data_IF_278716580684
#
_entry.id   IF_278716580684
#
_cell.length_a   1.000
_cell.length_b   1.000
_cell.length_c   1.000
_cell.angle_alpha   90.00
_cell.angle_beta   90.00
_cell.angle_gamma   90.00
#
_symmetry.space_group_name_H-M   'P 1'
#
loop_
_entity.id
_entity.type
_entity.pdbx_description
1 polymer ?
#
# COMPACT_ATOMS: atom_id res chain seq x y z
N UNK A 1 5.99 9.69 -2.32
CA UNK A 1 4.63 9.98 -2.67
C UNK A 1 3.50 10.68 -1.92
N UNK A 2 3.77 10.81 -0.26
CA UNK A 2 3.15 11.07 1.01
C UNK A 2 3.38 12.91 0.89
N UNK A 3 4.14 12.96 0.86
CA UNK A 3 4.36 14.45 0.21
C UNK A 3 3.58 15.56 -0.58
N UNK A 4 3.86 14.68 -1.70
CA UNK A 4 3.30 15.25 -2.94
C UNK A 4 1.25 15.01 -2.42
N UNK A 5 0.94 14.15 -2.46
CA UNK A 5 -0.68 13.62 -1.62
C UNK A 5 -0.45 15.09 -0.45
N UNK A 6 -0.01 15.30 0.25
CA UNK A 6 -0.52 16.42 1.30
C UNK A 6 -0.51 17.49 0.42
N UNK A 7 1.03 17.87 -0.13
CA UNK A 7 0.35 19.21 -0.64
C UNK A 7 -0.31 19.46 -1.82
N UNK A 8 -0.88 18.40 -2.48
CA UNK A 8 -2.23 18.80 -3.20
C UNK A 8 -3.01 19.03 -2.92
N UNK A 9 -3.39 17.98 -0.80
CA UNK A 9 -4.79 18.46 -0.21
C UNK A 9 -4.56 19.89 0.03
N UNK A 10 -3.13 20.36 0.18
CA UNK A 10 -3.02 21.89 0.87
C UNK A 10 -3.45 23.03 -0.31
N UNK A 11 -3.84 22.60 -1.34
CA UNK A 11 -4.03 23.60 -2.18
C UNK A 11 -5.65 23.80 -2.10
N UNK A 12 -6.10 22.37 -2.07
CA UNK A 12 -7.86 22.97 -1.10
C UNK A 12 -8.10 23.95 -0.42
N UNK A 13 -9.00 25.12 -0.59
CA UNK A 13 -9.57 25.80 0.48
C UNK A 13 -10.61 25.20 1.21
N UNK A 14 -10.97 23.54 1.56
CA UNK A 14 -11.72 23.12 2.51
C UNK A 14 -10.74 22.43 3.32
N UNK A 15 -9.67 22.55 3.18
CA UNK A 15 -8.78 21.62 3.69
C UNK A 15 -8.15 22.46 5.16
N UNK A 16 -8.54 22.48 6.31
CA UNK A 16 -7.48 23.63 7.34
C UNK A 16 -6.36 22.96 7.87
N UNK A 17 -6.45 21.82 7.93
CA UNK A 17 -5.06 21.05 8.42
C UNK A 17 -4.77 19.98 7.57
N UNK A 18 -3.54 19.29 8.05
CA UNK A 18 -3.10 18.25 7.62
C UNK A 18 -2.36 17.42 8.46
N UNK A 19 -2.53 16.37 8.65
CA UNK A 19 -1.30 15.36 9.80
C UNK A 19 -0.52 14.66 9.19
N UNK A 20 0.50 14.26 9.25
CA UNK A 20 1.09 13.51 8.10
C UNK A 20 2.10 13.06 9.45
N UNK A 21 1.88 11.35 9.84
CA UNK A 21 3.05 10.33 9.94
C UNK A 21 3.69 9.76 9.32
N UNK A 22 4.53 9.49 9.61
CA UNK A 22 6.00 10.50 10.43
C UNK A 22 6.42 12.03 10.13
N UNK A 23 5.77 11.82 8.42
CA UNK A 23 6.28 13.23 7.48
C UNK A 23 7.99 13.20 7.43
N UNK A 24 8.22 13.89 6.52
CA UNK A 24 9.68 14.48 6.56
C UNK A 24 9.77 16.08 6.43
N UNK A 25 10.92 16.40 6.03
CA UNK A 25 11.40 17.97 6.21
C UNK A 25 10.38 18.84 5.23
N UNK A 26 9.86 18.10 4.02
CA UNK A 26 9.26 18.82 3.09
C UNK A 26 7.94 19.14 3.37
N UNK A 27 7.29 18.29 4.17
CA UNK A 27 5.47 18.06 4.92
C UNK A 27 6.01 19.63 6.21
N UNK A 28 6.73 19.66 6.67
CA UNK A 28 6.88 20.16 7.95
C UNK A 28 7.45 21.50 7.39
N UNK A 29 7.63 21.75 5.87
CA UNK A 29 7.29 23.19 5.42
C UNK A 29 6.46 23.94 5.24
N UNK A 30 5.28 22.87 4.97
CA UNK A 30 3.89 23.60 4.60
C UNK A 30 3.31 23.91 5.59
N UNK A 31 2.77 25.19 5.03
CA UNK A 31 1.35 26.09 6.02
C UNK A 31 0.89 25.48 7.16
N UNK A 32 -0.20 24.15 6.59
CA UNK A 32 -1.25 23.57 7.20
C UNK A 32 -1.05 22.52 7.36
N UNK A 33 0.57 21.86 7.23
CA UNK A 33 1.01 20.52 7.65
C UNK A 33 1.51 20.32 9.28
N UNK A 34 1.38 19.69 9.83
CA UNK A 34 2.04 19.20 11.10
C UNK A 34 2.30 17.65 10.61
N UNK A 35 3.81 17.63 11.18
CA UNK A 35 4.29 16.49 11.44
C UNK A 35 3.93 15.85 13.06
N UNK A 36 3.32 14.64 12.76
CA UNK A 36 3.26 13.97 14.25
C UNK A 36 4.06 12.55 13.91
N UNK A 37 3.96 11.40 15.30
CA UNK A 37 4.76 10.19 15.04
C UNK A 37 3.41 9.66 15.87
N UNK A 38 2.88 8.59 15.01
CA UNK A 38 1.79 7.77 15.45
C UNK A 38 2.49 6.38 14.99
N UNK A 39 2.90 5.22 15.93
CA UNK A 39 3.92 3.85 15.88
C UNK A 39 2.99 2.94 15.70
N UNK A 40 1.47 2.89 16.39
CA UNK A 40 0.60 1.76 16.54
C UNK A 40 -0.99 2.28 15.91
N UNK A 41 -1.19 1.03 15.32
CA UNK A 41 -2.88 1.23 15.01
C UNK A 41 -3.81 2.09 15.85
N UNK A 42 -3.55 0.95 17.07
CA UNK A 42 -3.99 2.00 18.01
C UNK A 42 -3.99 3.82 18.18
N UNK A 43 -2.84 4.05 18.17
CA UNK A 43 -3.01 5.62 18.62
C UNK A 43 -3.18 6.04 16.98
N UNK A 44 -2.75 5.97 15.85
CA UNK A 44 -3.49 6.47 14.88
C UNK A 44 -5.29 5.91 14.95
N UNK A 45 -5.85 5.09 15.31
CA UNK A 45 -7.04 5.41 15.41
C UNK A 45 -7.68 6.56 16.31
N UNK A 46 -6.99 6.22 17.63
CA UNK A 46 -7.43 7.58 19.10
C UNK A 46 -6.80 8.45 18.29
N UNK A 47 -6.16 8.67 17.37
CA UNK A 47 -5.59 9.95 17.02
C UNK A 47 -6.34 10.67 16.10
N UNK A 48 -7.29 9.68 15.51
CA UNK A 48 -8.28 10.39 14.63
C UNK A 48 -9.40 10.53 14.99
N UNK A 49 -9.73 10.10 15.92
CA UNK A 49 -11.13 10.25 16.58
C UNK A 49 -10.59 11.47 17.68
N UNK A 50 -9.65 11.43 18.65
CA UNK A 50 -9.50 13.16 19.27
C UNK A 50 -9.42 14.01 18.62
N UNK A 51 -8.76 14.15 17.43
CA UNK A 51 -8.33 15.24 16.18
C UNK A 51 -9.69 15.21 15.43
N UNK A 52 -10.88 14.56 15.25
CA UNK A 52 -11.50 14.63 14.73
C UNK A 52 -11.58 14.64 13.11
N UNK A 53 -10.56 13.75 12.46
CA UNK A 53 -9.89 13.56 11.38
C UNK A 53 -10.46 13.13 10.71
N UNK A 54 -11.63 13.77 9.45
CA UNK A 54 -12.42 13.57 8.47
C UNK A 54 -12.00 12.72 7.49
N UNK A 55 -10.69 12.33 7.01
CA UNK A 55 -10.13 12.10 5.92
C UNK A 55 -8.86 11.68 6.17
N UNK A 56 -9.04 10.00 6.32
CA UNK A 56 -7.77 9.33 6.61
C UNK A 56 -6.90 8.86 4.80
N UNK A 57 -5.36 9.03 4.94
CA UNK A 57 -4.49 8.55 3.65
C UNK A 57 -4.12 7.34 3.99
N UNK A 58 -4.15 6.64 3.74
CA UNK A 58 -2.73 5.26 3.99
C UNK A 58 -1.89 5.28 2.72
N UNK A 59 -0.37 5.35 2.94
CA UNK A 59 0.86 5.43 1.56
C UNK A 59 1.37 3.98 1.87
N UNK A 60 1.52 3.33 3.29
CA UNK A 60 2.35 1.85 3.55
C UNK A 60 1.12 0.88 2.72
N UNK A 61 1.76 0.15 1.76
CA UNK A 61 1.53 -0.84 1.25
C UNK A 61 1.40 -2.22 2.50
N UNK A 62 1.86 -2.21 3.43
CA UNK A 62 2.21 -3.33 4.42
C UNK A 62 0.85 -2.95 5.56
N UNK A 63 0.45 -1.36 5.83
CA UNK A 63 -0.34 -1.02 6.75
C UNK A 63 -1.73 -1.67 5.81
N UNK A 64 -1.56 -1.47 4.65
CA UNK A 64 -2.92 -1.89 3.26
C UNK A 64 -3.40 -3.46 4.05
N UNK A 65 -2.12 -3.97 3.35
CA UNK A 65 -2.56 -5.54 3.61
C UNK A 65 -2.79 -5.97 4.69
N UNK A 66 -2.46 -5.96 5.55
CA UNK A 66 -2.43 -6.09 7.75
C UNK A 66 -3.59 -5.59 7.96
N UNK A 67 -4.65 -4.97 6.66
CA UNK A 67 -6.05 -4.46 6.87
C UNK A 67 -6.48 -3.35 8.18
N UNK A 68 -5.21 -2.01 7.63
CA UNK A 68 -6.07 -0.81 8.73
C UNK A 68 -6.99 -0.14 8.12
N UNK A 69 -7.62 -0.71 7.08
CA UNK A 69 -9.13 0.31 6.70
C UNK A 69 -9.86 -0.54 6.90
N UNK A 70 -9.69 -1.64 6.99
CA UNK A 70 -11.02 -2.55 7.91
C UNK A 70 -10.96 -2.36 9.24
N UNK A 71 -10.08 -1.68 9.94
CA UNK A 71 -10.32 -1.29 11.76
C UNK A 71 -10.55 0.08 11.44
N UNK A 72 -10.07 1.36 10.96
CA UNK A 72 -10.54 2.30 10.81
C UNK A 72 -12.08 2.09 10.39
N UNK A 73 -12.37 1.66 9.05
CA UNK A 73 -13.74 1.01 9.31
C UNK A 73 -15.01 0.90 10.51
N UNK A 74 -14.21 -0.31 10.72
CA UNK A 74 -14.87 -0.79 12.61
C UNK A 74 -15.15 0.45 13.32
N UNK A 75 -13.81 1.46 13.49
CA UNK A 75 -14.21 3.20 14.24
C UNK A 75 -15.21 3.33 13.87
N UNK A 76 -15.72 3.60 12.64
CA UNK A 76 -16.74 4.19 11.67
C UNK A 76 -15.62 5.45 11.19
N UNK A 77 -14.30 5.76 11.04
CA UNK A 77 -13.62 6.69 10.52
C UNK A 77 -13.32 6.16 9.18
N UNK A 78 -13.99 7.69 8.51
CA UNK A 78 -13.14 7.83 7.29
C UNK A 78 -12.00 8.00 6.75
N UNK A 79 -11.43 6.42 5.90
CA UNK A 79 -10.11 6.21 5.49
C UNK A 79 -10.27 5.80 3.83
N UNK A 80 -9.71 6.28 3.11
CA UNK A 80 -8.97 6.04 1.34
C UNK A 80 -7.62 5.20 1.74
N UNK A 81 -8.10 3.85 1.19
CA UNK A 81 -7.07 2.80 0.37
C UNK A 81 -8.24 1.36 0.38
N UNK A 82 -7.71 0.50 -0.19
CA UNK A 82 -8.35 -0.81 -0.42
C UNK A 82 -8.64 -1.63 0.99
N UNK A 83 -9.29 -1.97 1.08
CA UNK A 83 -9.15 -3.01 2.40
C UNK A 83 -8.43 -4.18 2.56
N UNK A 84 -8.21 -5.00 2.86
CA UNK A 84 -7.10 -5.94 3.32
C UNK A 84 -8.02 -7.06 2.09
N UNK A 85 -8.43 -7.73 2.09
CA UNK A 85 -8.96 -8.50 0.88
C UNK A 85 -9.09 -7.96 -0.18
N UNK A 86 -9.04 -6.28 -0.64
CA UNK A 86 -8.79 -6.02 -1.68
C UNK A 86 -7.08 -5.80 -2.32
N UNK A 87 -6.49 -5.41 -0.93
CA UNK A 87 -4.62 -5.02 -1.04
C UNK A 87 -4.05 -6.15 -0.98
N UNK A 88 -4.83 -7.26 -1.32
CA UNK A 88 -3.85 -8.78 -1.57
C UNK A 88 -3.33 -8.83 -3.10
N UNK A 89 -4.55 -8.17 -3.95
CA UNK A 89 -4.14 -7.74 -5.58
C UNK A 89 -2.43 -7.05 -5.58
N UNK A 90 -2.13 -6.30 -4.44
CA UNK A 90 -1.17 -5.72 -4.65
C UNK A 90 -0.05 -6.30 -3.51
N UNK A 91 -0.86 -6.91 -2.55
CA UNK A 91 0.84 -7.48 -1.52
C UNK A 91 1.16 -8.95 -2.30
N UNK A 92 0.43 -9.81 -3.12
CA UNK A 92 0.81 -10.99 -3.66
C UNK A 92 1.11 -11.02 -5.07
N UNK A 93 2.17 -10.83 -5.23
CA UNK A 93 2.20 -11.37 -7.01
C UNK A 93 1.43 -12.39 -7.84
N UNK A 94 1.81 -13.61 -7.19
CA UNK A 94 1.30 -14.93 -7.53
C UNK A 94 -0.33 -14.63 -7.46
N UNK A 95 -1.07 -14.04 -6.34
CA UNK A 95 -2.36 -13.71 -6.16
C UNK A 95 -2.97 -12.83 -7.51
N UNK A 96 -2.15 -11.79 -7.66
CA UNK A 96 -2.11 -10.96 -8.79
C UNK A 96 -2.47 -11.55 -10.28
N UNK A 97 -1.73 -12.25 -10.19
CA UNK A 97 -1.30 -13.07 -12.07
C UNK A 97 -2.32 -14.08 -12.29
N UNK A 98 -3.11 -15.07 -10.98
CA UNK A 98 -3.78 -15.75 -11.11
C UNK A 98 -5.22 -15.16 -11.10
N UNK A 99 -5.49 -13.72 -10.42
CA UNK A 99 -6.63 -13.13 -10.50
C UNK A 99 -6.53 -12.12 -12.12
N UNK A 100 -5.69 -11.39 -12.90
CA UNK A 100 -5.13 -11.31 -14.21
C UNK A 100 -5.67 -12.93 -14.85
N UNK A 101 -5.41 -13.69 -15.21
CA UNK A 101 -5.64 -14.55 -15.69
C UNK A 101 -6.96 -15.44 -16.17
N UNK A 102 -7.41 -15.60 -14.59
CA UNK A 102 -8.84 -15.71 -14.44
C UNK A 102 -9.99 -14.61 -15.25
N UNK A 103 -9.52 -13.26 -14.93
CA UNK A 103 -10.59 -12.46 -15.53
C UNK A 103 -9.79 -12.04 -16.64
N UNK A 104 -8.89 -12.72 -17.70
CA UNK A 104 -8.57 -11.97 -18.74
C UNK A 104 -7.67 -10.90 -19.24
N UNK A 105 -7.14 -10.28 -18.40
CA UNK A 105 -6.64 -9.10 -17.79
C UNK A 105 -4.83 -9.54 -18.74
N UNK A 106 -4.58 -8.59 -19.97
CA UNK A 106 -3.78 -8.97 -20.33
C UNK A 106 -1.99 -8.91 -19.16
N UNK A 107 -1.34 -9.61 -19.17
CA UNK A 107 -0.32 -9.62 -18.66
C UNK A 107 0.87 -10.60 -19.10
N UNK A 108 2.18 -10.60 -18.91
CA UNK A 108 3.08 -11.42 -18.92
C UNK A 108 2.95 -12.75 -18.37
N UNK A 109 3.25 -14.04 -19.56
CA UNK A 109 3.16 -15.11 -19.16
C UNK A 109 4.06 -15.32 -17.62
N UNK A 110 3.42 -16.43 -16.90
CA UNK A 110 3.96 -16.70 -15.58
C UNK A 110 3.99 -18.12 -15.32
N UNK A 111 4.66 -18.73 -14.36
CA UNK A 111 4.32 -19.79 -13.48
C UNK A 111 5.47 -19.59 -12.14
N UNK A 112 4.83 -19.99 -11.37
CA UNK A 112 4.52 -20.02 -9.62
C UNK A 112 5.03 -20.99 -9.21
N UNK A 113 5.91 -21.00 -8.60
CA UNK A 113 6.70 -22.09 -7.86
C UNK A 113 7.04 -22.08 -6.33
N UNK A 114 7.23 -22.98 -5.40
CA UNK A 114 7.09 -22.74 -3.96
C UNK A 114 8.38 -24.16 -3.67
N UNK A 115 8.78 -24.41 -4.84
CA UNK A 115 9.83 -25.59 -5.03
C UNK A 115 11.28 -25.45 -5.85
N UNK A 116 12.49 -25.81 -5.34
CA UNK A 116 13.48 -25.10 -6.09
C UNK A 116 13.86 -25.34 -7.21
N UNK A 117 13.62 -27.02 -7.21
CA UNK A 117 14.02 -28.00 -8.43
C UNK A 117 13.53 -27.98 -9.04
N UNK A 118 11.45 -27.76 -8.63
CA UNK A 118 10.42 -27.44 -10.04
C UNK A 118 10.71 -26.16 -10.77
N UNK A 119 11.59 -24.82 -10.18
CA UNK A 119 11.45 -23.72 -10.55
C UNK A 119 12.93 -23.59 -11.54
N UNK A 120 14.05 -24.24 -10.98
CA UNK A 120 15.25 -24.62 -11.94
C UNK A 120 15.25 -25.13 -13.16
N UNK A 121 14.36 -26.48 -13.21
CA UNK A 121 13.34 -27.30 -14.33
C UNK A 121 13.04 -26.72 -15.17
N UNK A 122 12.07 -25.69 -14.97
CA UNK A 122 11.23 -24.65 -15.76
C UNK A 122 11.96 -24.14 -16.32
N UNK A 123 13.02 -23.31 -16.43
CA UNK A 123 13.93 -23.08 -16.66
C UNK A 123 14.67 -23.41 -18.41
N UNK A 124 14.60 -24.80 -17.43
CA UNK A 124 14.98 -24.92 -18.96
C UNK A 124 14.40 -24.97 -20.18
N UNK A 125 12.62 -24.95 -19.92
CA UNK A 125 12.09 -24.94 -20.61
C UNK A 125 11.01 -23.73 -21.49
N UNK A 126 11.91 -22.39 -20.99
CA UNK A 126 11.69 -21.02 -21.26
C UNK A 126 12.65 -20.16 -22.37
N UNK A 127 11.98 -19.16 -22.98
CA UNK A 127 13.08 -18.48 -23.93
C UNK A 127 13.48 -17.82 -23.14
N UNK A 128 15.12 -17.11 -23.38
CA UNK A 128 15.18 -16.07 -22.81
C UNK A 128 15.25 -14.74 -23.66
N UNK A 129 14.95 -13.92 -22.84
CA UNK A 129 15.38 -13.12 -21.15
C UNK A 129 14.11 -13.26 -20.38
N UNK A 130 14.50 -14.00 -19.26
CA UNK A 130 12.86 -13.97 -18.14
C UNK A 130 13.73 -13.26 -16.97
N UNK A 131 12.41 -13.45 -16.28
CA UNK A 131 12.43 -12.54 -14.77
C UNK A 131 11.97 -13.21 -13.80
N UNK A 132 12.60 -13.27 -12.75
CA UNK A 132 12.61 -14.01 -11.56
C UNK A 132 12.26 -13.49 -10.56
N UNK A 133 10.88 -13.16 -9.69
CA UNK A 133 10.18 -12.36 -8.57
C UNK A 133 9.74 -13.27 -7.81
N UNK A 134 10.00 -12.57 -6.71
CA UNK A 134 9.61 -12.95 -5.33
C UNK A 134 8.32 -12.86 -5.45
N UNK A 135 7.50 -13.49 -4.47
CA UNK A 135 5.82 -13.21 -4.52
C UNK A 135 5.86 -12.66 -3.08
N UNK A 136 5.12 -11.72 -2.80
CA UNK A 136 4.40 -10.91 -1.66
C UNK A 136 5.83 -9.44 -1.70
N UNK A 137 5.14 -8.39 -0.74
CA UNK A 137 5.98 -7.47 -0.48
C UNK A 137 7.81 -7.56 -0.50
N UNK A 138 7.83 -7.29 -1.03
CA UNK A 138 9.56 -6.75 -1.04
C UNK A 138 10.35 -5.76 -1.75
N UNK A 139 9.22 -4.17 -0.86
CA UNK A 139 9.80 -3.00 -0.93
C UNK A 139 11.00 -2.64 -2.40
N UNK A 140 9.90 -3.36 -3.84
CA UNK A 140 11.04 -3.18 -5.12
C UNK A 140 11.84 -3.59 -5.44
N UNK A 141 12.70 -4.81 -4.35
CA UNK A 141 13.90 -5.13 -4.61
C UNK A 141 13.76 -6.98 -5.24
N UNK A 142 12.76 -7.59 -4.52
CA UNK A 142 12.42 -8.83 -4.94
C UNK A 142 11.75 -9.35 -6.57
N UNK A 143 12.94 -8.30 -7.32
CA UNK A 143 12.74 -8.73 -8.77
C UNK A 143 14.36 -8.38 -9.42
#
# INVERSE_FOLDING_TARGET
REHAIAWKFAQNSKVEKIYVSPGNAGTKMMEICENIILDTREEMIEFAKKNKIELTMIGSEEMLVDGIVDEFEKNNLVIFGPNKKAAILEGSKAYSKEFMKKYGVKTATYKIFNDYECAIKYLDEIEYPTVVKASGLAAGKGV
#
